data_IF_386777404268
#
_entry.id   IF_386777404268
#
_cell.length_a   1.000
_cell.length_b   1.000
_cell.length_c   1.000
_cell.angle_alpha   90.00
_cell.angle_beta   90.00
_cell.angle_gamma   90.00
#
_symmetry.space_group_name_H-M   'P 1'
#
loop_
_entity.id
_entity.type
_entity.pdbx_description
1 polymer ?
#
# COMPACT_ATOMS: atom_id res chain seq x y z
N UNK A 1 -26.69 -12.38 -6.00
CA UNK A 1 -25.30 -12.91 -5.78
C UNK A 1 -25.29 -12.67 -4.00
N UNK A 2 -25.72 -11.54 -3.39
CA UNK A 2 -25.75 -11.48 -2.09
C UNK A 2 -26.49 -12.86 -1.31
N UNK A 3 -27.24 -13.66 -1.46
CA UNK A 3 -27.96 -14.42 -1.18
C UNK A 3 -27.47 -15.71 -1.38
N UNK A 4 -26.17 -16.07 -1.63
CA UNK A 4 -25.34 -16.88 -1.65
C UNK A 4 -24.45 -16.91 -1.08
N UNK A 5 -23.48 -15.84 -0.19
CA UNK A 5 -22.89 -15.63 0.71
C UNK A 5 -23.28 -16.04 2.39
N UNK A 6 -22.67 -16.45 3.20
CA UNK A 6 -22.89 -16.90 4.64
C UNK A 6 -23.34 -15.83 5.11
N UNK A 7 -24.03 -16.31 6.45
CA UNK A 7 -24.37 -15.09 7.15
C UNK A 7 -23.04 -13.64 7.56
N UNK A 8 -21.70 -14.80 8.11
CA UNK A 8 -20.47 -14.12 8.49
C UNK A 8 -19.51 -14.77 7.34
N UNK A 9 -18.31 -13.65 7.25
CA UNK A 9 -17.57 -13.81 6.27
C UNK A 9 -16.25 -13.62 7.12
N UNK A 10 -15.00 -13.89 6.46
CA UNK A 10 -13.73 -13.63 7.41
C UNK A 10 -12.93 -12.29 6.91
N UNK A 11 -12.68 -11.66 7.86
CA UNK A 11 -12.29 -10.58 7.49
C UNK A 11 -10.76 -10.21 8.07
N UNK A 12 -9.93 -11.48 8.80
CA UNK A 12 -9.00 -11.51 8.76
C UNK A 12 -8.59 -12.96 8.90
N UNK A 13 -7.08 -13.28 8.31
CA UNK A 13 -6.27 -14.45 8.36
C UNK A 13 -4.79 -14.36 9.06
N UNK A 14 -4.83 -15.79 9.79
CA UNK A 14 -3.88 -15.55 10.20
C UNK A 14 -2.51 -15.66 9.74
N UNK A 15 -1.14 -16.08 10.31
CA UNK A 15 0.22 -15.96 9.63
C UNK A 15 0.30 -17.49 8.88
N UNK A 16 -0.94 -18.63 9.16
CA UNK A 16 -1.03 -19.79 8.69
C UNK A 16 -1.54 -19.30 7.02
N UNK A 17 -1.99 -18.19 7.08
CA UNK A 17 -3.48 -18.13 5.99
C UNK A 17 -5.20 -18.50 6.00
N UNK A 18 -5.21 -19.11 7.48
CA UNK A 18 -6.27 -19.74 7.80
C UNK A 18 -7.50 -18.29 8.45
N UNK A 19 -8.49 -18.09 8.04
CA UNK A 19 -9.21 -17.30 9.00
C UNK A 19 -9.70 -17.31 10.43
N UNK A 20 -9.56 -16.35 10.95
CA UNK A 20 -9.25 -16.55 12.55
C UNK A 20 -10.27 -15.22 12.97
N UNK A 21 -10.45 -14.25 12.15
CA UNK A 21 -11.99 -13.23 12.75
C UNK A 21 -12.92 -13.07 11.45
N UNK A 22 -13.93 -13.05 12.16
CA UNK A 22 -15.51 -12.69 11.26
C UNK A 22 -16.41 -11.80 11.52
N UNK A 23 -16.83 -11.30 10.47
CA UNK A 23 -17.65 -9.95 10.49
C UNK A 23 -19.07 -10.57 9.81
N UNK A 24 -20.37 -9.89 10.09
CA UNK A 24 -21.58 -9.93 9.18
C UNK A 24 -21.15 -9.44 7.79
N UNK A 25 -22.11 -10.46 6.93
CA UNK A 25 -21.88 -10.41 5.66
C UNK A 25 -21.88 -8.75 5.05
N UNK A 26 -22.90 -8.14 5.75
CA UNK A 26 -22.96 -6.37 5.22
C UNK A 26 -21.59 -5.53 5.74
N UNK A 27 -21.00 -5.95 6.82
CA UNK A 27 -20.07 -5.35 7.88
C UNK A 27 -18.95 -5.68 6.83
N UNK A 28 -18.28 -7.15 6.51
CA UNK A 28 -17.28 -7.99 5.59
C UNK A 28 -17.51 -7.26 4.01
N UNK A 29 -18.44 -7.03 3.18
CA UNK A 29 -18.65 -6.33 2.10
C UNK A 29 -18.50 -4.88 1.65
N UNK A 30 -19.24 -3.62 2.70
CA UNK A 30 -19.04 -2.87 3.15
C UNK A 30 -18.26 -1.98 3.50
N UNK A 31 -17.62 -2.21 5.01
CA UNK A 31 -16.62 -1.44 5.54
C UNK A 31 -15.28 -1.22 4.92
N UNK A 32 -14.49 -1.71 4.25
CA UNK A 32 -13.10 -1.31 3.65
C UNK A 32 -13.79 -0.41 2.52
N UNK A 33 -14.50 -0.83 1.41
CA UNK A 33 -14.92 0.29 0.38
C UNK A 33 -15.47 1.58 0.86
N UNK A 34 -16.22 1.56 1.61
CA UNK A 34 -16.54 2.49 2.14
C UNK A 34 -15.03 3.61 3.19
N UNK A 35 -14.84 3.20 3.84
CA UNK A 35 -13.41 3.51 4.44
C UNK A 35 -12.62 4.00 3.47
N UNK A 36 -12.32 3.15 2.01
CA UNK A 36 -11.47 3.75 0.95
C UNK A 36 -11.83 4.93 0.53
N UNK A 37 -13.33 5.01 0.60
CA UNK A 37 -14.05 5.95 -0.82
C UNK A 37 -14.14 7.54 0.54
N UNK A 38 -14.59 7.17 1.77
CA UNK A 38 -14.02 8.30 2.54
C UNK A 38 -12.62 9.03 2.74
N UNK A 39 -11.97 8.14 2.87
CA UNK A 39 -10.61 8.20 2.44
C UNK A 39 -10.20 8.95 1.42
N UNK A 40 -10.51 9.24 0.52
CA UNK A 40 -10.06 9.23 -0.78
C UNK A 40 -11.00 10.87 -1.10
N UNK A 41 -12.49 11.04 -0.69
CA UNK A 41 -13.01 12.18 -1.09
C UNK A 41 -12.47 13.21 0.31
N UNK A 42 -11.77 12.72 1.56
CA UNK A 42 -10.96 13.35 2.53
C UNK A 42 -9.92 13.90 2.11
N UNK A 43 -8.94 13.18 1.44
CA UNK A 43 -7.91 13.24 0.70
C UNK A 43 -8.01 14.50 -0.27
N UNK A 44 -9.05 14.17 -1.14
CA UNK A 44 -10.16 15.43 -2.41
C UNK A 44 -10.10 16.32 -1.64
N UNK A 45 -11.11 16.83 -0.60
CA UNK A 45 -10.56 17.98 0.28
C UNK A 45 -10.06 18.68 0.27
N UNK A 46 -8.77 17.84 1.15
CA UNK A 46 -8.02 18.70 1.72
C UNK A 46 -7.12 19.10 0.64
N UNK A 47 -6.78 18.44 -0.45
CA UNK A 47 -5.70 18.87 -1.35
C UNK A 47 -6.22 19.85 -2.65
N UNK A 48 -7.45 20.76 -2.04
CA UNK A 48 -7.94 21.65 -2.43
C UNK A 48 -7.75 22.12 -3.60
N UNK A 49 -6.43 22.26 -4.41
CA UNK A 49 -5.51 22.26 -5.68
C UNK A 49 -4.68 21.66 -6.13
N UNK A 50 -4.67 20.73 -6.58
CA UNK A 50 -3.28 20.05 -6.87
C UNK A 50 -2.24 21.05 -7.91
N UNK A 51 -0.97 21.35 -7.67
CA UNK A 51 -0.33 21.60 -8.73
C UNK A 51 -0.41 21.46 -9.84
N UNK A 52 0.19 21.66 -10.71
CA UNK A 52 -0.34 21.11 -12.41
C UNK A 52 0.74 19.94 -12.25
N UNK A 53 2.13 20.24 -11.40
CA UNK A 53 3.21 19.05 -10.85
C UNK A 53 2.71 17.74 -10.33
N UNK A 54 2.12 17.76 -9.46
CA UNK A 54 1.65 17.17 -8.18
C UNK A 54 0.38 16.11 -8.82
N UNK A 55 -0.94 16.55 -9.53
CA UNK A 55 -1.64 16.21 -10.34
C UNK A 55 -1.88 14.70 -10.72
N UNK A 56 -0.84 13.55 -11.06
CA UNK A 56 -0.75 12.85 -11.47
C UNK A 56 -0.77 11.95 -10.77
N UNK A 57 0.52 12.23 -9.76
CA UNK A 57 0.68 11.83 -8.38
C UNK A 57 -0.80 11.51 -7.32
N UNK A 58 -1.52 12.69 -7.40
CA UNK A 58 -2.75 13.09 -6.88
C UNK A 58 -3.62 12.05 -7.21
N UNK A 59 -3.76 11.63 -8.64
CA UNK A 59 -4.61 10.80 -9.01
C UNK A 59 -4.27 9.27 -9.05
N UNK A 60 -2.58 9.32 -8.61
CA UNK A 60 -2.66 7.76 -8.55
C UNK A 60 -2.45 7.46 -6.87
N UNK A 61 -2.35 7.89 -6.10
CA UNK A 61 -3.22 7.66 -4.81
C UNK A 61 -3.94 8.00 -4.06
N UNK A 62 -4.83 8.71 -5.24
CA UNK A 62 -6.69 8.56 -4.87
C UNK A 62 -6.93 7.12 -5.42
N UNK A 63 -6.36 6.24 -6.96
CA UNK A 63 -7.08 5.54 -7.14
C UNK A 63 -6.45 4.29 -6.71
N UNK A 64 -5.14 4.31 -5.35
CA UNK A 64 -4.16 3.09 -5.09
C UNK A 64 -5.68 2.48 -3.93
N UNK A 65 -6.27 3.28 -2.70
CA UNK A 65 -6.92 2.81 -1.63
C UNK A 65 -8.42 2.18 -2.84
N UNK A 66 -8.97 2.73 -3.51
CA UNK A 66 -9.87 1.65 -4.13
C UNK A 66 -9.19 0.50 -5.15
N UNK A 67 -8.31 0.47 -5.61
CA UNK A 67 -7.58 -1.01 -5.95
C UNK A 67 -7.19 -1.94 -4.99
N UNK A 68 -6.90 -1.49 -3.70
CA UNK A 68 -6.31 -1.99 -2.81
C UNK A 68 -7.88 -2.62 -2.13
N UNK A 69 -8.64 -2.05 -2.01
CA UNK A 69 -10.11 -2.52 -1.50
C UNK A 69 -10.34 -3.88 -2.07
N UNK A 70 -10.20 -3.18 -3.90
CA UNK A 70 -10.85 -4.63 -4.68
C UNK A 70 -10.44 -5.59 -4.31
N UNK A 71 -9.26 -5.69 -4.63
CA UNK A 71 -8.49 -6.98 -3.95
C UNK A 71 -8.75 -7.67 -2.84
N UNK A 72 -8.67 -6.67 -1.72
CA UNK A 72 -8.71 -7.77 -0.27
C UNK A 72 -10.54 -7.85 -0.65
N UNK A 73 -10.99 -6.90 -0.75
CA UNK A 73 -12.50 -7.90 -1.22
C UNK A 73 -12.73 -8.90 -2.24
N UNK A 74 -11.55 -9.21 -3.07
CA UNK A 74 -12.46 -10.26 -3.61
C UNK A 74 -11.57 -11.68 -2.88
N UNK A 75 -10.78 -11.60 -2.20
CA UNK A 75 -10.78 -12.52 -1.45
C UNK A 75 -11.59 -12.86 -0.63
N UNK A 76 -12.39 -12.19 0.03
CA UNK A 76 -12.69 -11.93 1.20
C UNK A 76 -14.74 -12.82 0.91
N UNK A 77 -14.92 -12.08 -1.06
CA UNK A 77 -15.96 -12.56 -1.27
C UNK A 77 -15.91 -13.99 -2.09
N UNK A 78 -14.27 -14.46 -2.54
CA UNK A 78 -14.29 -15.98 -3.21
C UNK A 78 -14.12 -16.99 -1.86
N UNK A 79 -13.69 -16.54 -0.63
CA UNK A 79 -13.50 -17.39 0.08
C UNK A 79 -15.48 -18.02 1.37
N UNK A 80 -15.61 -16.48 0.73
CA UNK A 80 -17.59 -16.62 1.12
C UNK A 80 -18.22 -17.14 0.12
N UNK A 81 -17.55 -17.51 -0.90
CA UNK A 81 -18.41 -18.51 -2.22
C UNK A 81 -17.59 -19.90 -2.07
N UNK A 82 -16.96 -20.84 -1.10
CA UNK A 82 -16.28 -21.87 -0.98
C UNK A 82 -15.29 -21.96 -2.01
N UNK A 83 -15.07 -20.73 -2.80
CA UNK A 83 -13.82 -21.10 -3.75
C UNK A 83 -12.58 -20.87 -2.74
N UNK A 84 -11.24 -21.63 -3.20
CA UNK A 84 -10.13 -21.47 -2.76
C UNK A 84 -9.73 -19.79 -3.00
N UNK A 85 -9.50 -19.17 -2.01
CA UNK A 85 -8.96 -17.43 -2.35
C UNK A 85 -7.66 -17.79 -2.09
N UNK A 86 -6.87 -17.37 -2.88
CA UNK A 86 -5.44 -16.72 -3.08
C UNK A 86 -4.84 -15.49 -2.69
N UNK A 87 -4.59 -15.50 -1.10
CA UNK A 87 -4.47 -14.43 -0.39
C UNK A 87 -2.91 -14.04 -1.02
N UNK A 88 -2.15 -14.71 -2.01
CA UNK A 88 -1.51 -13.85 -2.23
C UNK A 88 -1.77 -13.09 -3.45
N UNK A 89 -2.91 -13.10 -4.18
CA UNK A 89 -3.56 -11.81 -5.11
C UNK A 89 -3.35 -10.49 -4.45
N UNK A 90 -3.51 -10.23 -3.26
CA UNK A 90 -3.44 -9.34 -2.20
C UNK A 90 -2.24 -8.31 -2.32
N UNK A 91 -1.14 -9.68 -1.99
CA UNK A 91 -0.09 -9.10 -1.77
C UNK A 91 0.70 -8.55 -3.40
N UNK A 92 0.32 -9.75 -4.50
CA UNK A 92 0.88 -8.79 -5.76
C UNK A 92 0.06 -7.62 -5.77
N UNK A 93 -1.12 -6.87 -5.79
CA UNK A 93 -1.13 -5.33 -5.72
C UNK A 93 -1.02 -4.86 -4.94
N UNK A 94 -0.31 -5.02 -3.61
CA UNK A 94 0.73 -3.96 -2.83
C UNK A 94 2.11 -4.18 -3.29
N UNK A 95 2.37 -5.13 -4.18
CA UNK A 95 3.95 -5.25 -4.78
C UNK A 95 3.83 -4.02 -5.72
N UNK A 96 2.49 -4.19 -6.39
CA UNK A 96 2.19 -3.34 -8.17
C UNK A 96 2.28 -2.01 -7.43
N UNK A 97 1.32 -1.65 -6.03
CA UNK A 97 1.51 -0.07 -5.46
C UNK A 97 2.59 0.39 -5.45
N UNK A 98 3.69 -0.64 -4.61
CA UNK A 98 5.28 -0.59 -4.49
C UNK A 98 5.91 0.41 -5.23
N UNK A 99 5.92 -0.43 -6.65
CA UNK A 99 6.26 -0.25 -7.79
C UNK A 99 5.48 0.89 -8.74
N UNK A 100 4.78 1.66 -8.26
CA UNK A 100 3.62 2.65 -9.06
C UNK A 100 4.74 3.89 -8.24
N UNK A 101 4.37 3.82 -6.87
CA UNK A 101 5.01 4.65 -5.85
C UNK A 101 6.58 4.89 -6.11
N UNK A 102 7.22 3.98 -6.23
CA UNK A 102 8.32 3.76 -6.52
C UNK A 102 8.60 4.91 -7.88
N UNK A 103 8.19 5.01 -8.70
CA UNK A 103 8.70 5.05 -9.66
C UNK A 103 7.78 7.04 -9.54
N UNK A 104 6.92 7.12 -8.82
CA UNK A 104 6.61 8.12 -8.91
C UNK A 104 7.24 9.59 -7.51
N UNK A 105 7.59 8.73 -6.46
CA UNK A 105 8.18 9.08 -5.56
C UNK A 105 9.80 10.33 -6.09
N UNK A 106 10.40 9.90 -6.75
CA UNK A 106 11.37 10.51 -7.17
C UNK A 106 10.81 12.02 -8.29
N UNK A 107 9.41 12.36 -8.70
CA UNK A 107 9.12 13.57 -9.32
C UNK A 107 8.45 14.24 -7.88
N UNK A 108 8.17 13.92 -6.79
CA UNK A 108 7.86 14.51 -5.78
C UNK A 108 8.38 15.88 -5.33
N UNK A 109 7.94 17.27 -5.51
CA UNK A 109 8.80 17.97 -4.63
C UNK A 109 8.12 18.67 -3.69
N UNK A 110 9.68 19.42 -2.73
CA UNK A 110 8.66 19.84 -1.55
C UNK A 110 7.74 20.07 -1.17
N UNK A 111 6.98 19.39 -0.47
CA UNK A 111 5.57 19.75 0.33
C UNK A 111 5.30 19.05 1.31
N UNK A 112 3.58 19.56 1.95
CA UNK A 112 3.47 18.79 2.88
C UNK A 112 2.34 17.59 2.82
N UNK A 113 2.22 17.09 2.28
CA UNK A 113 1.62 15.95 1.82
C UNK A 113 2.17 14.24 1.38
N UNK A 114 2.85 14.49 0.50
CA UNK A 114 3.44 13.12 -0.21
C UNK A 114 4.90 13.37 -0.21
N UNK A 115 5.55 12.01 0.22
CA UNK A 115 6.95 11.65 -0.01
C UNK A 115 7.37 11.40 1.11
N UNK A 116 9.00 10.54 0.86
CA UNK A 116 9.35 10.31 2.27
C UNK A 116 9.67 11.40 3.08
N UNK A 117 9.45 11.33 4.46
CA UNK A 117 9.37 12.73 4.87
C UNK A 117 9.78 12.71 6.20
N UNK A 118 11.04 13.09 6.15
CA UNK A 118 11.87 13.94 7.76
C UNK A 118 11.45 15.04 8.12
N UNK A 119 11.37 15.53 9.23
CA UNK A 119 11.52 16.97 9.57
C UNK A 119 13.00 17.44 9.30
N UNK A 120 13.98 16.69 9.02
CA UNK A 120 15.12 17.95 8.92
C UNK A 120 15.52 17.73 7.51
N UNK A 121 14.62 17.06 6.34
CA UNK A 121 14.76 17.71 5.27
C UNK A 121 13.43 18.14 4.85
N UNK A 122 12.59 18.65 5.54
CA UNK A 122 11.75 19.25 4.57
C UNK A 122 11.91 21.15 4.39
N UNK A 123 12.68 21.91 5.12
CA UNK A 123 13.15 23.04 4.23
C UNK A 123 14.85 22.62 3.88
N UNK A 124 15.01 21.97 3.53
CA UNK A 124 16.16 21.66 2.14
C UNK A 124 15.75 20.98 0.68
N UNK A 125 16.02 21.59 0.13
CA UNK A 125 15.23 20.93 -1.26
C UNK A 125 16.01 20.20 -1.66
N UNK A 126 17.90 20.64 -1.45
CA UNK A 126 18.72 19.21 -2.18
C UNK A 126 18.49 18.01 -1.49
N UNK A 127 18.65 18.02 -0.47
CA UNK A 127 18.79 16.60 0.91
C UNK A 127 16.64 15.91 0.25
N UNK A 128 16.01 16.89 0.45
CA UNK A 128 14.56 16.40 -0.12
C UNK A 128 14.73 15.36 -1.33
N UNK A 129 15.21 15.74 -2.62
CA UNK A 129 15.57 15.84 -4.01
C UNK A 129 16.37 14.26 -4.20
N UNK A 130 17.12 14.09 -3.03
CA UNK A 130 17.95 12.90 -3.05
C UNK A 130 17.49 11.64 -2.21
N UNK A 131 17.32 12.14 -1.14
CA UNK A 131 15.95 11.76 -0.66
C UNK A 131 14.60 10.70 -1.12
N UNK A 132 14.08 11.24 -1.56
CA UNK A 132 12.77 11.02 -2.92
C UNK A 132 13.53 9.72 -3.78
N UNK A 133 14.38 10.06 -4.48
CA UNK A 133 15.25 9.29 -5.59
C UNK A 133 15.77 7.78 -4.85
N UNK A 134 16.20 8.09 -3.54
CA UNK A 134 16.86 6.77 -2.95
C UNK A 134 15.11 6.05 -2.56
N UNK A 135 14.45 6.64 -2.01
CA UNK A 135 13.01 6.32 -1.44
C UNK A 135 12.22 5.79 -2.24
N UNK A 136 12.23 6.29 -3.63
CA UNK A 136 11.94 5.48 -5.00
C UNK A 136 12.10 4.95 -5.24
N UNK A 137 13.45 4.74 -5.64
CA UNK A 137 14.32 3.44 -6.33
C UNK A 137 13.76 1.72 -5.17
N UNK A 138 14.56 2.06 -3.62
CA UNK A 138 13.89 1.09 -2.75
C UNK A 138 12.42 0.16 -3.26
N UNK A 139 11.49 1.69 -2.73
CA UNK A 139 9.93 1.58 -2.93
C UNK A 139 10.18 0.53 -4.54
N UNK A 140 10.26 0.80 -5.53
CA UNK A 140 10.61 0.03 -6.46
C UNK A 140 10.72 -1.12 -7.23
N UNK A 141 12.05 -1.24 -6.24
CA UNK A 141 13.00 -2.76 -6.45
C UNK A 141 11.87 -3.56 -5.10
N UNK A 142 11.16 -3.01 -4.35
CA UNK A 142 10.79 -3.69 -2.87
C UNK A 142 9.71 -4.50 -3.49
N UNK A 143 8.72 -3.38 -4.41
CA UNK A 143 7.25 -3.53 -4.73
C UNK A 143 7.56 -5.13 -5.96
N UNK A 144 8.96 -5.22 -6.64
CA UNK A 144 8.94 -6.26 -7.55
C UNK A 144 9.39 -7.36 -6.63
N UNK A 145 10.14 -7.35 -5.71
CA UNK A 145 10.57 -8.70 -4.87
C UNK A 145 9.02 -9.14 -4.18
N UNK A 146 8.06 -8.20 -3.76
CA UNK A 146 7.02 -8.71 -2.57
C UNK A 146 6.17 -9.29 -3.68
N UNK A 147 5.98 -9.08 -5.08
CA UNK A 147 5.19 -9.39 -6.59
C UNK A 147 5.98 -10.72 -6.72
N UNK A 148 7.09 -10.78 -7.26
CA UNK A 148 7.74 -12.16 -7.30
C UNK A 148 7.57 -12.60 -5.87
N UNK A 149 7.84 -12.59 -4.82
CA UNK A 149 7.18 -13.97 -3.45
C UNK A 149 5.45 -14.17 -3.79
N UNK A 150 5.31 -12.80 -3.99
CA UNK A 150 3.69 -13.65 -3.97
C UNK A 150 2.93 -14.40 -5.04
N UNK A 151 4.06 -14.06 -6.07
CA UNK A 151 3.17 -15.15 -7.17
C UNK A 151 4.11 -16.55 -7.11
N UNK A 152 5.44 -16.69 -6.51
CA UNK A 152 6.01 -17.79 -6.68
C UNK A 152 6.04 -18.42 -4.75
N UNK A 153 5.18 -17.98 -4.40
CA UNK A 153 4.59 -18.27 -2.81
C UNK A 153 5.58 -19.00 -2.13
N UNK A 154 6.94 -18.16 -2.27
CA UNK A 154 8.30 -18.91 -1.36
C UNK A 154 7.78 -18.49 0.20
N UNK A 155 8.03 -19.35 0.96
CA UNK A 155 7.87 -19.13 2.31
C UNK A 155 6.39 -18.94 2.72
N UNK A 156 5.10 -19.37 1.65
CA UNK A 156 3.56 -19.62 2.24
C UNK A 156 3.50 -17.86 2.70
N UNK A 157 1.93 -17.62 3.48
CA UNK A 157 1.95 -16.26 3.97
C UNK A 157 2.60 -16.02 4.20
N UNK A 158 3.59 -16.90 5.73
CA UNK A 158 4.53 -16.26 6.10
C UNK A 158 5.45 -15.07 6.02
N UNK A 159 6.39 -16.02 4.57
CA UNK A 159 7.29 -15.67 3.68
C UNK A 159 6.65 -13.86 3.53
N UNK A 160 5.36 -14.39 3.10
CA UNK A 160 4.93 -12.97 2.20
C UNK A 160 4.85 -11.39 3.33
N UNK A 161 4.80 -12.21 4.35
CA UNK A 161 3.92 -11.28 5.82
C UNK A 161 5.51 -10.71 6.05
N UNK A 162 6.56 -11.70 6.10
CA UNK A 162 7.66 -11.59 6.97
C UNK A 162 8.95 -10.26 5.50
N UNK A 163 8.29 -10.55 4.24
CA UNK A 163 9.43 -9.70 3.51
C UNK A 163 8.27 -8.50 3.73
N UNK A 164 6.88 -8.27 3.75
CA UNK A 164 6.48 -6.93 3.65
C UNK A 164 7.03 -6.33 4.97
N UNK A 165 6.87 -6.71 6.48
CA UNK A 165 7.23 -6.27 7.25
C UNK A 165 8.70 -5.47 7.76
N UNK A 166 9.47 -6.76 7.10
CA UNK A 166 10.40 -6.42 7.42
C UNK A 166 11.29 -5.43 6.16
N UNK A 167 10.93 -5.71 5.72
CA UNK A 167 11.08 -5.04 3.53
C UNK A 167 10.86 -3.04 4.26
N UNK A 168 9.54 -2.96 4.64
CA UNK A 168 8.82 -2.10 5.06
C UNK A 168 9.86 -1.21 5.98
N UNK A 169 10.29 -1.78 7.22
CA UNK A 169 10.84 -1.70 8.35
C UNK A 169 12.26 -1.07 7.43
N UNK A 170 13.23 -2.05 6.97
CA UNK A 170 14.62 -2.11 6.22
C UNK A 170 14.36 -0.60 5.16
N UNK A 171 13.52 -0.37 4.77
CA UNK A 171 13.09 0.67 3.79
C UNK A 171 13.21 1.79 4.52
N UNK A 172 12.25 2.16 5.55
CA UNK A 172 12.49 3.66 6.97
C UNK A 172 13.84 3.55 7.18
N UNK A 173 13.91 2.67 7.91
CA UNK A 173 15.37 2.69 8.36
C UNK A 173 16.47 3.42 7.53
N UNK A 174 16.67 2.60 6.40
CA UNK A 174 17.33 3.10 5.14
C UNK A 174 17.33 4.43 5.24
N UNK A 175 15.97 5.11 4.51
CA UNK A 175 15.79 6.60 4.02
C UNK A 175 16.05 7.01 4.74
N UNK A 176 15.91 6.77 6.40
CA UNK A 176 15.87 8.13 7.68
C UNK A 176 17.58 7.96 7.79
N UNK A 177 18.17 7.14 7.64
CA UNK A 177 19.56 7.39 7.78
C UNK A 177 20.06 8.20 6.89
N UNK A 178 19.84 7.55 5.38
CA UNK A 178 20.74 8.49 4.28
C UNK A 178 20.08 10.09 4.13
N UNK A 179 18.99 10.20 4.52
CA UNK A 179 18.26 11.63 4.72
C UNK A 179 18.86 12.50 5.82
N UNK A 180 19.55 12.02 7.17
CA UNK A 180 19.88 12.45 8.22
C UNK A 180 21.15 12.90 7.48
N UNK A 181 21.98 11.90 6.98
CA UNK A 181 23.34 12.21 6.29
C UNK A 181 23.54 13.58 5.23
N UNK A 182 22.26 13.51 4.10
CA UNK A 182 22.79 14.00 3.48
C UNK A 182 22.46 15.39 3.86
N UNK A 183 21.58 15.71 4.66
CA UNK A 183 21.00 17.17 5.47
C UNK A 183 21.44 17.66 6.44
N UNK A 184 23.03 17.03 6.73
CA UNK A 184 24.29 17.76 6.83
C UNK A 184 25.03 18.05 6.05
N UNK A 185 25.34 17.58 5.35
CA UNK A 185 26.28 18.31 4.09
C UNK A 185 26.25 19.17 2.89
#
# INVERSE_FOLDING_TARGET
MLRRLPEQLPIHYNAEGVADQYAGRMTAILALPIFCAVMTILLTLITNKPTAGNFKLFLTVAAIGPLLSLSIQSVILLTGLEKDADVSIAFVVIGIVFIVFGNYIPTVRPNGLIGVRYPWIMDDEEAWIKTQRLGGKMMFFFGILITLQAITKLGGVNGMVIILLGGTILLVIITAIYSYAVART
#
